data_IF_905674195337
#
_entry.id   IF_905674195337
#
_cell.length_a   1.000
_cell.length_b   1.000
_cell.length_c   1.000
_cell.angle_alpha   90.00
_cell.angle_beta   90.00
_cell.angle_gamma   90.00
#
_symmetry.space_group_name_H-M   'P 1'
#
loop_
_entity.id
_entity.type
_entity.pdbx_description
1 polymer ?
#
# COMPACT_ATOMS: atom_id res chain seq x y z
N UNK A 1 -14.95 -74.67 -21.82
CA UNK A 1 -13.49 -75.66 -21.38
C UNK A 1 -12.89 -75.22 -20.00
N UNK A 2 -13.42 -75.32 -19.09
CA UNK A 2 -12.80 -75.38 -17.47
C UNK A 2 -11.79 -75.57 -17.63
N UNK A 3 -10.78 -74.90 -16.79
CA UNK A 3 -9.87 -75.57 -15.66
C UNK A 3 -9.36 -74.37 -14.11
N UNK A 4 -9.45 -75.30 -13.36
CA UNK A 4 -9.08 -74.08 -11.69
C UNK A 4 -7.95 -74.57 -11.54
N UNK A 5 -7.52 -73.04 -10.51
CA UNK A 5 -6.48 -73.11 -9.96
C UNK A 5 -6.27 -72.22 -9.32
N UNK A 6 -6.09 -71.43 -7.49
CA UNK A 6 -5.66 -72.48 -6.60
C UNK A 6 -5.72 -71.54 -5.37
N UNK A 7 -6.06 -71.85 -4.39
CA UNK A 7 -5.90 -71.09 -3.48
C UNK A 7 -5.04 -71.29 -2.34
N UNK A 8 -3.55 -69.88 -2.12
CA UNK A 8 -2.96 -69.91 -1.31
C UNK A 8 -3.14 -68.29 -0.24
N UNK A 9 -2.77 -68.40 1.39
CA UNK A 9 -2.28 -67.19 1.90
C UNK A 9 -2.82 -65.92 2.08
N UNK A 10 -3.72 -65.59 3.18
CA UNK A 10 -3.17 -65.98 4.32
C UNK A 10 -2.45 -64.87 5.04
N UNK A 11 -2.67 -63.97 5.99
CA UNK A 11 -1.60 -63.26 7.03
C UNK A 11 -1.73 -61.72 5.98
N UNK A 12 -1.55 -60.62 6.71
CA UNK A 12 -1.24 -59.35 6.61
C UNK A 12 -2.06 -57.87 6.34
N UNK A 13 -3.48 -58.16 7.10
CA UNK A 13 -4.16 -56.73 7.30
C UNK A 13 -4.97 -56.48 8.83
N UNK A 14 -3.39 -57.30 9.83
CA UNK A 14 -4.00 -56.29 10.81
C UNK A 14 -2.76 -55.92 11.33
N UNK A 15 -2.71 -54.08 10.51
CA UNK A 15 -2.32 -52.70 11.60
C UNK A 15 -2.98 -51.70 10.36
N UNK A 16 -4.09 -51.36 10.86
CA UNK A 16 -4.25 -50.24 10.09
C UNK A 16 -5.37 -49.52 10.90
N UNK A 17 -4.88 -49.25 12.50
CA UNK A 17 -5.31 -48.05 13.50
C UNK A 17 -3.64 -47.35 13.97
N UNK A 18 -3.51 -46.15 12.06
CA UNK A 18 -2.82 -45.18 12.59
C UNK A 18 -3.49 -43.68 12.38
N UNK A 19 -3.41 -43.23 14.27
CA UNK A 19 -4.28 -42.12 14.47
C UNK A 19 -3.39 -41.08 13.61
N UNK A 20 -4.31 -40.41 12.96
CA UNK A 20 -3.83 -39.24 12.26
C UNK A 20 -4.36 -38.38 13.39
N UNK A 21 -2.87 -37.64 13.56
CA UNK A 21 -2.81 -36.60 14.18
C UNK A 21 -2.33 -35.67 13.54
N UNK A 22 -3.53 -34.82 12.95
CA UNK A 22 -3.72 -33.67 12.40
C UNK A 22 -2.67 -32.28 12.76
N UNK A 23 -1.84 -31.96 12.23
CA UNK A 23 -0.95 -30.67 12.24
C UNK A 23 -2.21 -29.60 12.20
N UNK A 24 -1.96 -28.69 13.12
CA UNK A 24 -3.02 -27.36 12.07
C UNK A 24 -2.73 -27.27 10.74
N UNK A 25 -4.09 -27.30 9.38
CA UNK A 25 -3.09 -27.22 8.51
C UNK A 25 -3.03 -25.43 7.96
N UNK A 26 -2.43 -25.19 7.00
CA UNK A 26 -2.53 -23.31 6.52
C UNK A 26 -3.61 -23.04 6.10
N UNK A 27 -4.93 -23.34 6.04
CA UNK A 27 -5.98 -22.32 6.15
C UNK A 27 -6.05 -22.03 7.15
N UNK A 28 -6.59 -22.08 8.66
CA UNK A 28 -6.37 -21.15 9.78
C UNK A 28 -5.67 -19.86 10.00
N UNK A 29 -4.46 -20.19 8.66
CA UNK A 29 -3.31 -19.05 9.13
C UNK A 29 -3.68 -18.05 7.72
N UNK A 30 -4.62 -18.07 6.69
CA UNK A 30 -5.23 -17.27 6.30
C UNK A 30 -6.23 -16.39 6.25
N UNK A 31 -7.38 -17.34 7.27
CA UNK A 31 -8.34 -16.50 8.21
C UNK A 31 -7.70 -15.45 9.45
N UNK A 32 -6.47 -15.50 9.90
CA UNK A 32 -5.70 -14.73 10.57
C UNK A 32 -5.49 -13.59 9.92
N UNK A 33 -5.38 -13.35 8.87
CA UNK A 33 -4.58 -12.15 7.79
C UNK A 33 -6.24 -11.27 7.68
N UNK A 34 -7.18 -11.26 7.46
CA UNK A 34 -8.09 -10.51 7.39
C UNK A 34 -9.21 -10.14 8.61
N UNK A 35 -8.57 -10.70 9.52
CA UNK A 35 -9.08 -10.29 11.11
C UNK A 35 -8.49 -9.51 12.21
N UNK A 36 -7.00 -8.38 11.26
CA UNK A 36 -6.05 -7.75 12.55
C UNK A 36 -5.95 -6.58 11.66
N UNK A 37 -7.42 -5.97 11.24
CA UNK A 37 -7.07 -4.73 10.86
C UNK A 37 -7.92 -3.56 11.92
N UNK A 38 -7.67 -2.51 12.55
CA UNK A 38 -7.33 -1.89 13.74
C UNK A 38 -8.56 -1.18 14.75
N UNK A 39 -8.91 -1.67 15.78
CA UNK A 39 -10.12 -0.60 17.02
C UNK A 39 -8.98 0.15 16.91
N UNK A 40 -9.97 1.66 16.86
CA UNK A 40 -9.51 2.29 17.91
C UNK A 40 -10.70 2.51 19.03
N UNK A 41 -10.81 2.15 19.91
CA UNK A 41 -11.84 2.00 21.06
C UNK A 41 -11.60 3.64 21.85
N UNK A 42 -11.91 4.53 21.59
CA UNK A 42 -11.47 5.64 22.01
C UNK A 42 -12.91 6.37 22.90
N UNK A 43 -13.01 6.01 24.17
CA UNK A 43 -13.40 6.33 25.32
C UNK A 43 -12.57 6.30 26.48
N UNK A 44 -11.85 7.59 26.61
CA UNK A 44 -11.36 8.55 27.53
C UNK A 44 -11.75 9.78 27.33
N UNK A 45 -13.01 10.10 28.72
CA UNK A 45 -12.74 11.94 29.16
C UNK A 45 -11.47 11.79 29.59
N UNK A 46 -10.99 13.53 30.60
CA UNK A 46 -9.91 14.14 29.87
C UNK A 46 -9.13 13.82 31.32
N UNK A 47 -9.16 12.63 31.92
CA UNK A 47 -8.15 12.25 32.92
C UNK A 47 -8.15 10.91 33.17
N UNK A 48 -7.74 9.91 32.37
CA UNK A 48 -7.35 8.51 32.65
C UNK A 48 -6.17 7.45 32.37
N UNK A 49 -5.33 7.54 33.49
CA UNK A 49 -4.27 6.89 33.46
C UNK A 49 -4.07 5.21 32.70
N UNK A 50 -3.80 4.79 32.24
CA UNK A 50 -4.42 3.35 31.47
C UNK A 50 -3.65 2.57 32.12
N UNK A 51 -4.45 1.72 33.22
CA UNK A 51 -4.23 0.61 33.78
C UNK A 51 -4.56 -0.47 32.46
N UNK A 52 -3.57 -1.75 32.71
CA UNK A 52 -4.35 -2.81 31.44
C UNK A 52 -5.21 -3.60 32.02
N UNK A 53 -6.08 -3.97 31.02
CA UNK A 53 -6.68 -5.75 30.87
C UNK A 53 -7.58 -5.51 29.56
N UNK A 54 -7.17 -6.79 28.31
CA UNK A 54 -7.45 -7.46 27.20
C UNK A 54 -8.38 -6.48 26.26
N UNK A 55 -7.85 -6.48 25.16
CA UNK A 55 -7.97 -7.29 23.78
C UNK A 55 -9.00 -6.93 23.27
N UNK A 56 -9.11 -5.79 21.89
CA UNK A 56 -9.93 -5.72 20.95
C UNK A 56 -9.75 -5.26 19.86
N UNK A 57 -8.77 -5.10 18.86
CA UNK A 57 -8.84 -4.17 17.36
C UNK A 57 -10.04 -4.28 16.32
N UNK A 58 -11.24 -3.68 16.23
CA UNK A 58 -12.11 -3.54 15.35
C UNK A 58 -11.85 -2.68 14.19
N UNK A 59 -11.56 -2.80 13.12
CA UNK A 59 -10.92 -2.16 12.16
C UNK A 59 -11.83 -1.04 11.27
N UNK A 60 -11.12 0.56 11.86
CA UNK A 60 -12.02 1.68 11.29
C UNK A 60 -12.15 2.06 10.10
N UNK A 61 -13.15 1.38 9.13
CA UNK A 61 -13.53 1.47 7.91
C UNK A 61 -13.25 2.74 6.90
N UNK A 62 -13.77 3.48 7.66
CA UNK A 62 -13.67 4.74 7.04
C UNK A 62 -12.74 5.82 8.17
N UNK A 63 -12.20 6.64 7.39
CA UNK A 63 -11.53 7.56 8.25
C UNK A 63 -12.05 9.26 8.39
N UNK A 64 -12.44 9.36 10.16
CA UNK A 64 -13.13 10.34 10.10
C UNK A 64 -12.78 11.68 9.79
N UNK A 65 -11.10 12.02 9.43
CA UNK A 65 -10.88 12.99 9.02
C UNK A 65 -9.34 12.92 8.67
N UNK A 66 -9.54 13.63 7.16
CA UNK A 66 -8.29 13.21 6.16
C UNK A 66 -7.46 14.43 6.19
N UNK A 67 -5.90 14.28 6.77
CA UNK A 67 -5.35 15.49 6.99
C UNK A 67 -3.79 15.37 5.87
N UNK A 68 -4.04 16.59 5.60
CA UNK A 68 -2.52 16.40 4.51
C UNK A 68 -1.60 16.26 4.99
N UNK A 69 -0.37 15.58 4.78
CA UNK A 69 1.07 15.31 5.68
C UNK A 69 1.82 16.03 5.29
N UNK A 70 1.74 16.99 3.98
CA UNK A 70 2.29 18.21 3.77
C UNK A 70 3.38 18.16 3.03
N UNK A 71 3.20 17.68 1.65
CA UNK A 71 3.88 17.51 -0.05
C UNK A 71 3.75 19.26 -0.06
N UNK A 72 2.31 19.74 -0.04
CA UNK A 72 2.33 20.67 -0.49
C UNK A 72 2.96 22.14 0.22
N UNK A 73 2.61 21.99 2.09
CA UNK A 73 2.97 23.03 2.84
C UNK A 73 4.76 22.95 3.43
N UNK A 74 5.45 21.72 2.49
CA UNK A 74 7.00 21.86 3.01
C UNK A 74 7.03 20.88 4.17
N UNK A 75 5.96 20.19 5.09
CA UNK A 75 6.37 19.61 6.20
C UNK A 75 6.74 17.92 5.64
N UNK A 76 6.82 17.56 4.97
CA UNK A 76 7.54 16.41 4.02
C UNK A 76 8.55 16.87 3.77
N UNK A 77 9.75 16.52 4.32
CA UNK A 77 11.27 16.83 3.93
C UNK A 77 12.06 16.29 2.19
N UNK A 78 13.01 16.21 1.93
CA UNK A 78 12.90 16.09 0.79
C UNK A 78 13.86 14.83 0.63
N UNK A 79 14.48 14.59 2.09
CA UNK A 79 15.06 12.83 2.20
C UNK A 79 13.69 12.20 2.72
N UNK A 80 12.32 12.42 2.79
CA UNK A 80 11.57 11.37 2.68
C UNK A 80 11.02 10.83 1.12
N UNK A 81 11.38 11.27 0.63
CA UNK A 81 11.20 11.38 -0.78
C UNK A 81 12.05 10.57 -2.01
N UNK A 82 12.24 9.45 -2.54
CA UNK A 82 12.75 8.80 -3.63
C UNK A 82 11.96 7.83 -4.39
N UNK A 83 12.83 7.91 -5.38
CA UNK A 83 12.16 6.93 -6.72
C UNK A 83 12.74 6.42 -7.44
N UNK A 84 12.68 5.85 -8.15
CA UNK A 84 12.99 4.47 -9.18
C UNK A 84 14.39 5.55 -9.83
N UNK A 85 15.43 4.43 -10.15
CA UNK A 85 16.94 5.01 -10.86
C UNK A 85 17.11 6.47 -10.43
N UNK A 86 17.64 6.76 -9.12
CA UNK A 86 17.68 8.58 -9.41
C UNK A 86 19.11 8.65 -9.09
N UNK A 87 20.24 8.09 -9.85
CA UNK A 87 21.65 8.35 -10.42
C UNK A 87 21.31 9.01 -11.60
N UNK A 88 20.22 8.91 -12.30
CA UNK A 88 19.80 9.13 -13.96
C UNK A 88 19.47 9.85 -14.18
N UNK A 89 19.11 11.34 -12.66
CA UNK A 89 18.64 12.39 -12.64
C UNK A 89 19.64 13.29 -12.91
N UNK A 90 20.45 13.06 -14.19
CA UNK A 90 21.41 14.20 -14.53
C UNK A 90 20.87 15.59 -15.51
N UNK A 91 22.01 16.34 -15.72
CA UNK A 91 21.24 17.40 -17.17
C UNK A 91 20.10 17.50 -16.84
N UNK A 92 18.93 18.18 -17.85
CA UNK A 92 17.75 18.36 -17.93
C UNK A 92 16.75 17.63 -16.61
N UNK A 93 17.43 16.48 -16.75
CA UNK A 93 16.49 15.30 -15.20
C UNK A 93 16.78 15.90 -13.84
N UNK A 94 17.84 16.76 -13.77
CA UNK A 94 18.45 17.06 -12.85
C UNK A 94 17.00 17.71 -11.72
N UNK A 95 16.21 18.76 -12.43
CA UNK A 95 15.09 19.72 -12.05
C UNK A 95 13.90 19.42 -11.77
N UNK A 96 13.62 17.66 -12.56
CA UNK A 96 12.78 16.81 -12.36
C UNK A 96 12.38 15.53 -11.34
N UNK A 97 13.12 16.01 -10.12
CA UNK A 97 13.73 14.90 -8.96
C UNK A 97 12.32 14.62 -8.21
N UNK A 98 12.09 13.23 -7.47
CA UNK A 98 11.93 12.89 -6.69
C UNK A 98 10.53 14.09 -5.64
N UNK A 99 11.45 14.96 -5.33
CA UNK A 99 11.48 15.84 -4.23
C UNK A 99 10.14 16.98 -5.12
N UNK A 100 10.27 16.95 -6.49
CA UNK A 100 9.52 17.64 -6.73
C UNK A 100 7.91 17.26 -7.25
N UNK A 101 7.75 15.89 -6.82
CA UNK A 101 6.16 15.62 -6.55
C UNK A 101 5.45 16.29 -5.71
N UNK A 102 5.42 17.61 -5.42
CA UNK A 102 4.71 18.10 -4.75
C UNK A 102 3.33 18.69 -5.31
N UNK A 103 2.32 18.36 -4.92
CA UNK A 103 0.84 19.08 -4.77
C UNK A 103 1.09 20.54 -4.93
N UNK A 104 0.20 20.92 -6.22
CA UNK A 104 -0.19 22.81 -6.64
C UNK A 104 1.21 23.17 -6.70
N UNK A 105 2.60 22.12 -6.98
CA UNK A 105 4.06 23.24 -7.08
C UNK A 105 3.96 23.53 -8.64
N UNK A 106 4.77 24.71 -8.81
CA UNK A 106 4.76 25.66 -9.69
C UNK A 106 6.04 25.55 -10.48
N UNK A 107 6.23 26.03 -11.47
CA UNK A 107 7.36 26.95 -11.98
C UNK A 107 8.29 25.47 -13.17
N UNK A 108 9.62 25.85 -13.43
CA UNK A 108 10.25 24.54 -14.06
C UNK A 108 10.48 23.51 -12.92
N UNK A 109 10.92 22.37 -13.33
CA UNK A 109 11.38 21.63 -12.09
C UNK A 109 9.76 21.37 -11.23
N UNK A 110 8.17 21.20 -11.96
CA UNK A 110 6.98 21.15 -10.60
C UNK A 110 7.29 20.27 -10.55
N UNK A 111 7.14 19.11 -10.89
CA UNK A 111 6.86 17.58 -10.91
C UNK A 111 7.77 16.63 -10.87
N UNK A 112 7.31 15.64 -10.07
CA UNK A 112 8.68 13.91 -10.49
C UNK A 112 8.17 14.09 -12.05
N UNK A 113 9.36 13.55 -12.78
CA UNK A 113 9.60 13.06 -13.75
C UNK A 113 9.90 11.68 -13.99
N UNK A 114 9.18 10.72 -14.05
CA UNK A 114 9.92 9.26 -14.13
C UNK A 114 10.86 9.20 -15.43
N UNK A 115 12.30 8.92 -15.28
CA UNK A 115 13.48 8.40 -16.32
C UNK A 115 12.86 8.02 -17.35
N UNK A 116 12.76 6.28 -17.11
CA UNK A 116 12.31 5.75 -18.15
C UNK A 116 10.58 5.93 -17.65
N UNK A 117 10.15 5.13 -18.97
CA UNK A 117 8.58 4.73 -19.04
C UNK A 117 8.22 3.21 -19.12
N UNK A 118 7.98 3.01 -18.40
CA UNK A 118 7.50 1.68 -17.69
C UNK A 118 7.34 1.38 -16.56
N UNK A 119 6.62 -0.17 -16.20
CA UNK A 119 5.95 -0.05 -15.57
C UNK A 119 6.81 -0.80 -14.01
N UNK A 120 7.89 -0.76 -14.54
CA UNK A 120 9.87 -1.07 -13.15
C UNK A 120 9.29 0.60 -12.49
N UNK A 121 9.09 1.43 -12.91
CA UNK A 121 9.32 2.49 -12.47
C UNK A 121 8.35 3.37 -10.64
N UNK A 122 8.97 3.78 -9.59
CA UNK A 122 8.12 3.81 -8.72
C UNK A 122 8.88 5.07 -8.15
N UNK A 123 7.81 6.08 -6.99
CA UNK A 123 7.96 6.71 -6.58
C UNK A 123 7.40 6.50 -5.20
N UNK A 124 8.68 6.50 -4.20
CA UNK A 124 8.54 5.74 -2.86
C UNK A 124 8.51 7.24 -1.52
N UNK A 125 7.99 7.18 -0.61
CA UNK A 125 7.55 7.99 0.30
C UNK A 125 7.90 7.37 1.69
N UNK A 126 9.23 7.71 2.45
CA UNK A 126 9.26 7.25 3.87
C UNK A 126 8.62 8.44 4.88
N UNK A 127 7.11 8.09 5.84
CA UNK A 127 6.96 8.42 6.00
C UNK A 127 7.82 8.70 8.03
N UNK A 128 8.73 8.54 7.94
CA UNK A 128 10.02 8.44 9.16
C UNK A 128 9.37 7.75 10.35
N UNK A 129 7.83 7.67 10.50
CA UNK A 129 7.38 6.69 11.87
C UNK A 129 6.10 5.96 10.37
N UNK A 130 5.58 5.01 12.01
CA UNK A 130 4.60 4.48 10.96
C UNK A 130 2.81 5.36 11.69
N UNK A 131 2.29 5.78 10.04
CA UNK A 131 1.02 6.51 10.18
C UNK A 131 0.31 5.69 9.72
N UNK A 132 -1.37 6.04 9.83
CA UNK A 132 -2.11 5.60 9.25
C UNK A 132 -2.43 6.21 7.98
N UNK A 133 -2.41 5.92 6.65
CA UNK A 133 -2.94 6.89 5.13
C UNK A 133 -4.21 6.60 5.10
N UNK A 134 -4.65 7.45 4.72
CA UNK A 134 -6.47 7.80 4.20
C UNK A 134 -6.74 7.79 2.83
N UNK A 135 -5.39 8.36 2.23
CA UNK A 135 -5.71 9.02 0.99
C UNK A 135 -4.71 9.44 0.13
N UNK A 136 -5.04 9.50 -1.22
CA UNK A 136 -3.51 10.31 -2.13
C UNK A 136 -4.18 11.11 -3.08
N UNK A 137 -3.78 12.33 -3.07
CA UNK A 137 -3.92 13.30 -4.37
C UNK A 137 -2.77 13.36 -5.58
N UNK A 138 -3.06 13.28 -6.42
CA UNK A 138 -2.55 13.23 -8.16
C UNK A 138 -2.75 14.27 -8.43
N UNK A 139 -1.93 15.01 -9.26
CA UNK A 139 -2.12 16.10 -10.69
C UNK A 139 -1.07 15.91 -11.47
N UNK A 140 -1.14 16.45 -12.33
CA UNK A 140 0.14 15.99 -13.55
C UNK A 140 0.80 17.28 -13.59
N UNK A 141 1.83 17.38 -14.46
CA UNK A 141 2.68 18.51 -14.64
C UNK A 141 2.17 19.50 -15.07
N UNK A 142 3.08 20.68 -14.34
CA UNK A 142 1.97 22.09 -14.36
C UNK A 142 2.78 22.75 -15.58
N UNK A 143 3.47 22.33 -16.32
CA UNK A 143 4.01 22.81 -17.63
C UNK A 143 3.70 22.79 -18.80
N UNK A 144 3.87 20.86 -18.78
CA UNK A 144 3.70 20.12 -19.97
C UNK A 144 2.29 19.47 -19.81
N UNK A 145 1.64 18.83 -20.68
CA UNK A 145 0.42 17.96 -21.07
C UNK A 145 1.27 16.36 -20.81
N UNK A 146 1.37 16.28 -19.56
CA UNK A 146 2.27 14.83 -19.07
C UNK A 146 1.48 14.75 -17.61
N UNK A 147 1.36 13.52 -17.45
CA UNK A 147 0.79 12.83 -16.35
C UNK A 147 0.45 11.35 -16.14
N UNK A 148 0.02 10.96 -14.84
CA UNK A 148 -0.16 9.49 -14.74
C UNK A 148 -1.70 9.25 -14.89
N UNK A 149 -2.46 8.25 -15.67
CA UNK A 149 -3.16 8.12 -15.71
C UNK A 149 -4.01 6.80 -14.57
N UNK A 150 -3.08 6.11 -14.69
CA UNK A 150 -3.48 4.87 -13.42
C UNK A 150 -2.20 4.45 -12.85
N UNK A 151 -2.17 3.82 -11.33
CA UNK A 151 -1.25 3.52 -10.73
C UNK A 151 -1.54 2.76 -9.46
N UNK A 152 -0.92 1.67 -9.05
CA UNK A 152 -1.13 0.70 -7.93
C UNK A 152 -0.32 1.15 -6.94
N UNK A 153 -0.56 0.72 -5.43
CA UNK A 153 -0.18 1.71 -3.97
C UNK A 153 0.65 0.03 -3.87
N UNK A 154 2.18 0.18 -3.22
CA UNK A 154 2.64 -1.21 -2.33
C UNK A 154 2.88 -0.03 -1.34
N UNK A 155 3.06 -0.65 0.29
CA UNK A 155 3.17 -0.47 0.93
C UNK A 155 3.80 -1.08 2.53
N UNK A 156 4.64 -1.21 3.32
CA UNK A 156 5.37 -2.03 4.08
C UNK A 156 5.70 -0.74 5.32
N UNK A 157 5.79 -1.82 6.88
CA UNK A 157 5.72 -1.04 7.87
C UNK A 157 7.13 -0.74 8.44
N UNK A 158 8.22 -1.70 7.76
CA UNK A 158 9.31 -1.87 7.84
C UNK A 158 10.28 -1.55 6.84
N UNK A 159 11.42 -1.28 6.92
CA UNK A 159 12.04 -1.40 6.09
C UNK A 159 13.03 -3.07 5.51
N UNK A 160 12.67 -4.04 6.11
CA UNK A 160 13.01 -5.41 6.30
C UNK A 160 11.96 -6.34 6.06
N UNK A 161 10.71 -6.09 5.79
CA UNK A 161 9.53 -6.71 5.60
C UNK A 161 9.20 -6.47 3.70
N UNK A 162 8.37 -7.06 3.20
CA UNK A 162 8.85 -7.35 1.54
C UNK A 162 7.17 -6.29 1.61
N UNK A 163 7.02 -5.43 0.52
CA UNK A 163 6.17 -4.95 -0.27
C UNK A 163 4.74 -5.69 -0.47
N UNK A 164 3.94 -4.75 0.16
CA UNK A 164 2.61 -5.62 0.32
C UNK A 164 1.39 -4.78 -1.01
N UNK A 165 0.87 -5.28 -1.95
CA UNK A 165 0.18 -4.13 -2.60
C UNK A 165 -1.48 -4.01 -2.07
N UNK A 166 -1.99 -2.81 -2.20
CA UNK A 166 -3.24 -2.26 -1.68
C UNK A 166 -3.98 -3.30 -2.54
N UNK A 167 -5.00 -4.43 -1.51
CA UNK A 167 -6.01 -4.88 -2.48
C UNK A 167 -7.27 -4.17 -2.87
N UNK A 168 -8.01 -4.65 -3.70
CA UNK A 168 -9.47 -4.41 -3.76
C UNK A 168 -10.81 -5.47 -2.99
N UNK A 169 -11.67 -5.10 -2.76
CA UNK A 169 -12.34 -5.95 -1.94
C UNK A 169 -12.54 -7.45 -2.57
N UNK A 170 -12.09 -7.32 -3.77
CA UNK A 170 -11.88 -8.99 -4.46
C UNK A 170 -10.51 -9.88 -4.36
N UNK A 171 -9.99 -9.02 -3.59
CA UNK A 171 -8.54 -9.21 -3.26
C UNK A 171 -7.08 -9.14 -4.82
N UNK A 172 -7.86 -8.94 -5.84
CA UNK A 172 -6.65 -7.81 -6.50
C UNK A 172 -6.05 -7.13 -5.95
N UNK A 173 -5.27 -6.58 -7.09
CA UNK A 173 -4.08 -5.50 -7.04
C UNK A 173 -5.02 -3.97 -7.51
N UNK A 174 -5.23 -3.40 -6.25
CA UNK A 174 -5.94 -2.23 -6.19
C UNK A 174 -5.49 -1.36 -7.68
N UNK A 175 -5.97 -0.80 -8.53
CA UNK A 175 -5.90 0.40 -9.89
C UNK A 175 -6.92 1.29 -8.96
N UNK A 176 -5.88 2.25 -8.87
CA UNK A 176 -6.19 3.79 -8.93
C UNK A 176 -6.35 4.35 -10.28
N UNK A 177 -7.50 5.04 -10.36
CA UNK A 177 -7.24 6.02 -11.63
C UNK A 177 -6.71 7.44 -11.23
N UNK A 178 -5.71 8.04 -12.19
CA UNK A 178 -5.29 9.06 -11.46
C UNK A 178 -5.54 10.05 -12.45
N UNK A 179 -4.70 11.44 -12.98
CA UNK A 179 -5.18 12.52 -13.91
C UNK A 179 -5.59 12.11 -15.45
N UNK A 180 -6.46 12.76 -15.98
CA UNK A 180 -7.18 13.19 -17.12
C UNK A 180 -6.59 14.99 -18.20
N UNK A 181 -5.70 15.10 -16.52
CA UNK A 181 -5.58 16.69 -17.91
C UNK A 181 -4.21 17.27 -16.65
N UNK A 182 -3.46 18.34 -16.90
CA UNK A 182 -2.00 18.69 -16.26
C UNK A 182 -2.32 19.21 -14.53
N UNK A 183 -3.76 19.41 -14.06
CA UNK A 183 -4.10 21.13 -13.46
C UNK A 183 -4.85 20.24 -12.26
N UNK A 184 -6.11 19.49 -12.74
CA UNK A 184 -7.01 19.45 -12.10
C UNK A 184 -6.17 17.67 -10.87
N UNK A 185 -6.69 17.97 -9.78
CA UNK A 185 -6.33 17.28 -8.90
C UNK A 185 -7.31 16.27 -8.62
N UNK A 186 -7.05 14.95 -8.55
CA UNK A 186 -7.90 13.76 -8.36
C UNK A 186 -7.48 12.98 -7.34
N UNK A 187 -8.51 12.66 -6.42
CA UNK A 187 -8.37 12.26 -4.85
C UNK A 187 -8.76 10.91 -5.12
N UNK A 188 -7.82 10.24 -4.67
CA UNK A 188 -8.10 8.50 -4.52
C UNK A 188 -7.70 8.29 -2.58
N UNK A 189 -9.22 8.10 -2.31
CA UNK A 189 -9.23 7.35 -0.77
C UNK A 189 -8.60 6.24 -0.80
N UNK A 190 -8.15 5.75 0.36
CA UNK A 190 -7.84 4.11 0.59
C UNK A 190 -8.86 3.73 1.75
N UNK A 191 -9.86 2.46 1.34
CA UNK A 191 -10.84 1.92 2.06
C UNK A 191 -10.52 0.64 1.85
N UNK A 192 -10.29 -0.25 3.07
CA UNK A 192 -9.68 0.56 4.53
C UNK A 192 -8.30 1.52 3.99
N UNK A 193 -8.52 2.53 5.16
CA UNK A 193 -7.26 3.10 5.33
C UNK A 193 -5.66 1.78 5.71
N UNK A 194 -4.85 2.30 5.27
CA UNK A 194 -3.66 1.98 5.60
C UNK A 194 -2.61 2.11 7.31
N UNK A 195 -1.89 0.88 7.13
CA UNK A 195 -1.12 0.87 8.51
C UNK A 195 0.09 0.90 7.83
N UNK A 196 1.26 2.24 7.28
CA UNK A 196 2.55 1.88 6.66
C UNK A 196 3.28 3.10 7.31
N UNK A 197 4.97 2.73 7.18
CA UNK A 197 5.98 3.57 6.94
C UNK A 197 6.22 3.80 5.57
N UNK A 198 6.29 3.25 4.98
CA UNK A 198 6.95 3.09 3.59
C UNK A 198 5.59 2.92 2.54
N UNK A 199 5.27 4.11 1.65
CA UNK A 199 4.38 3.94 0.66
C UNK A 199 5.29 4.15 -0.72
N UNK A 200 4.86 3.27 -1.85
CA UNK A 200 5.25 2.99 -3.10
C UNK A 200 4.33 3.58 -4.18
N UNK A 201 4.02 4.46 -4.80
CA UNK A 201 3.34 4.64 -6.37
C UNK A 201 3.79 3.90 -6.90
N UNK A 202 3.35 3.14 -7.92
CA UNK A 202 3.55 2.72 -8.97
C UNK A 202 2.95 2.64 -10.19
N UNK A 203 3.72 3.14 -10.88
CA UNK A 203 2.84 4.03 -12.34
C UNK A 203 1.92 2.49 -13.11
N UNK A 204 1.16 2.30 -13.71
CA UNK A 204 0.24 1.51 -14.72
C UNK A 204 -0.11 1.69 -15.76
N UNK A 205 -0.24 3.30 -16.31
CA UNK A 205 -0.67 4.52 -17.07
C UNK A 205 -0.30 5.62 -17.36
N UNK A 206 -0.18 6.09 -18.33
CA UNK A 206 0.11 7.72 -18.22
C UNK A 206 0.36 8.40 -19.72
N UNK A 207 -0.32 9.14 -19.84
CA UNK A 207 -0.01 10.45 -20.91
C UNK A 207 1.40 10.98 -21.28
N UNK A 208 2.02 10.92 -22.43
CA UNK A 208 2.71 11.20 -22.65
C UNK A 208 4.28 10.75 -21.62
N UNK A 209 4.75 11.11 -20.77
CA UNK A 209 5.18 10.55 -19.58
C UNK A 209 4.47 9.98 -18.36
N UNK A 210 5.42 9.53 -17.44
CA UNK A 210 5.21 8.87 -16.14
C UNK A 210 5.54 11.04 -15.62
N UNK A 211 4.87 11.73 -15.40
CA UNK A 211 4.84 12.92 -14.01
C UNK A 211 3.91 12.85 -13.62
N UNK A 212 4.20 13.30 -12.56
CA UNK A 212 3.18 13.63 -10.82
C UNK A 212 3.61 14.36 -9.75
N UNK A 213 2.68 15.58 -9.56
CA UNK A 213 2.64 15.90 -8.01
C UNK A 213 1.38 15.34 -7.25
N UNK A 214 1.79 15.22 -6.00
CA UNK A 214 1.25 14.75 -5.09
C UNK A 214 1.41 14.98 -3.80
N UNK A 215 0.43 14.76 -3.02
CA UNK A 215 -0.51 14.75 -1.35
C UNK A 215 -1.07 13.66 -1.17
N UNK A 216 -0.03 13.18 -0.22
CA UNK A 216 -0.47 11.93 1.01
C UNK A 216 -1.60 12.50 2.26
N UNK A 217 -2.62 12.03 2.34
CA UNK A 217 -3.53 12.10 3.51
C UNK A 217 -3.48 11.03 4.44
N UNK A 218 -3.25 11.70 5.63
CA UNK A 218 -2.91 11.05 6.66
C UNK A 218 -4.39 11.31 8.40
N UNK A 219 -4.73 9.97 8.06
CA UNK A 219 -5.75 9.74 9.18
C UNK A 219 -5.62 10.24 10.57
N UNK A 220 -6.31 10.92 10.62
CA UNK A 220 -6.35 11.37 12.17
C UNK A 220 -7.69 10.52 12.98
N UNK A 221 -7.62 9.87 13.73
CA UNK A 221 -8.98 10.27 15.42
C UNK A 221 -9.32 11.40 15.51
N UNK A 222 -10.29 11.57 15.89
CA UNK A 222 -11.36 13.00 16.09
C UNK A 222 -10.34 13.95 17.16
N UNK A 223 -10.13 14.90 16.35
CA UNK A 223 -9.15 15.74 17.10
C UNK A 223 -9.74 16.29 18.69
N UNK A 224 -9.16 16.34 19.48
CA UNK A 224 -9.30 16.83 20.51
C UNK A 224 -8.54 18.11 20.65
#
# INVERSE_FOLDING_TARGET
MQFKMGSVLLSLLFWYKAVMALSPGEDERLELWHSKACKCDCQGGPNSVWSSENNGLECMPECPYHKPLGFESGSVTPDQISCSNPEQYTGWYSSWTANKARLNGQGFGCAWLSKYQDTAQWLQIDLKEVKVISGILTQGRCDADEWMTKYSVQYRTDENLNWVYYKDQTGNNRVFYGNSDRSSSVQNLLRPPIVARYIRLIPLGWHVRIAIRMELLECLGKCG
#
